data_IF_376670125135
#
_entry.id   IF_376670125135
#
_cell.length_a   1.000
_cell.length_b   1.000
_cell.length_c   1.000
_cell.angle_alpha   90.00
_cell.angle_beta   90.00
_cell.angle_gamma   90.00
#
_symmetry.space_group_name_H-M   'P 1'
#
loop_
_entity.id
_entity.type
_entity.pdbx_description
1 polymer ?
#
# COMPACT_ATOMS: atom_id res chain seq x y z
N UNK A 1 -4.85 -4.02 20.22
CA UNK A 1 -3.47 -2.78 20.05
C UNK A 1 -3.21 -2.90 18.70
N UNK A 2 -3.37 -1.63 17.94
CA UNK A 2 -3.06 -1.16 16.61
C UNK A 2 -1.55 -1.45 16.51
N UNK A 3 -1.22 -2.01 15.51
CA UNK A 3 0.63 -2.62 15.38
C UNK A 3 1.10 -1.30 15.35
N UNK A 4 1.90 -1.34 15.93
CA UNK A 4 2.52 0.08 15.51
C UNK A 4 3.84 -0.73 14.36
N UNK A 5 3.55 -0.21 13.26
CA UNK A 5 4.61 -0.04 12.17
C UNK A 5 5.44 1.02 12.02
N UNK A 6 6.56 0.17 12.92
CA UNK A 6 7.81 1.18 12.43
C UNK A 6 8.53 0.98 11.53
N UNK A 7 9.15 1.73 10.86
CA UNK A 7 10.03 1.69 9.60
C UNK A 7 9.55 2.31 8.45
N UNK A 8 10.48 2.75 7.79
CA UNK A 8 10.70 3.28 6.48
C UNK A 8 9.31 2.86 5.51
N UNK A 9 9.40 1.75 5.55
CA UNK A 9 9.34 0.21 4.39
C UNK A 9 8.03 0.29 3.71
N UNK A 10 7.81 -0.12 2.67
CA UNK A 10 6.53 -0.26 1.88
C UNK A 10 5.09 -0.60 2.82
N UNK A 11 4.02 -0.08 2.58
CA UNK A 11 2.77 -0.59 3.15
C UNK A 11 1.80 -0.35 1.98
N UNK A 12 1.35 -1.93 2.30
CA UNK A 12 0.08 -2.34 1.79
C UNK A 12 -1.30 -2.40 2.45
N UNK A 13 -2.50 -1.53 1.63
CA UNK A 13 -3.61 -1.13 2.58
C UNK A 13 -4.62 -2.20 2.19
N UNK A 14 -5.07 -2.82 2.82
CA UNK A 14 -5.81 -4.11 2.39
C UNK A 14 -7.31 -3.84 3.61
N UNK A 15 -8.22 -4.46 2.89
CA UNK A 15 -9.62 -4.43 3.91
C UNK A 15 -11.19 -4.05 2.80
N UNK A 16 -11.95 -4.60 3.67
CA UNK A 16 -13.51 -4.25 2.77
C UNK A 16 -14.30 -2.81 3.17
N UNK A 17 -13.67 -1.80 2.38
CA UNK A 17 -14.07 -0.34 3.58
C UNK A 17 -13.81 0.52 1.85
N UNK A 18 -14.68 1.73 1.76
CA UNK A 18 -15.30 2.59 0.42
C UNK A 18 -13.81 3.16 0.61
N UNK A 19 -13.48 3.74 -0.85
CA UNK A 19 -12.59 4.15 -1.91
C UNK A 19 -12.13 5.58 -0.91
N UNK A 20 -13.01 6.38 -0.91
CA UNK A 20 -12.61 7.37 -0.23
C UNK A 20 -11.60 7.41 0.83
N UNK A 21 -11.75 6.15 1.63
CA UNK A 21 -11.19 5.84 3.43
C UNK A 21 -9.70 5.27 2.44
N UNK A 22 -9.27 4.27 1.68
CA UNK A 22 -8.35 4.04 0.88
C UNK A 22 -7.28 5.21 0.87
N UNK A 23 -8.24 6.44 0.15
CA UNK A 23 -7.61 7.51 -0.46
C UNK A 23 -7.03 8.12 0.87
N UNK A 24 -7.71 8.12 1.96
CA UNK A 24 -7.59 9.06 3.05
C UNK A 24 -5.99 8.82 3.55
N UNK A 25 -6.54 7.11 3.68
CA UNK A 25 -5.23 6.32 4.67
C UNK A 25 -4.29 6.29 3.86
N UNK A 26 -3.90 6.18 2.49
CA UNK A 26 -2.76 6.88 1.51
C UNK A 26 -2.32 7.51 1.81
N UNK A 27 -3.04 8.94 1.84
CA UNK A 27 -2.43 10.11 2.12
C UNK A 27 -1.83 10.35 3.30
N UNK A 28 -2.68 10.01 4.81
CA UNK A 28 -2.08 9.83 6.06
C UNK A 28 -1.13 9.37 6.30
N UNK A 29 -0.82 7.98 5.54
CA UNK A 29 0.82 7.90 5.63
C UNK A 29 1.60 7.48 4.75
N UNK A 30 1.43 8.64 3.59
CA UNK A 30 2.71 9.00 3.04
C UNK A 30 3.56 9.43 3.19
N UNK A 31 3.65 10.88 4.19
CA UNK A 31 4.97 11.18 4.67
C UNK A 31 5.87 9.89 5.36
N UNK A 32 5.56 9.23 6.12
CA UNK A 32 6.18 7.78 6.93
C UNK A 32 6.47 6.71 5.96
N UNK A 33 6.45 6.63 5.02
CA UNK A 33 6.39 5.30 4.12
C UNK A 33 7.26 5.42 2.48
N UNK A 34 8.16 4.74 2.48
CA UNK A 34 8.85 4.64 1.05
C UNK A 34 7.85 4.60 -0.22
N UNK A 35 6.71 3.45 0.09
CA UNK A 35 5.61 3.33 -0.77
C UNK A 35 4.14 3.08 -0.19
N UNK A 36 3.25 3.52 -0.69
CA UNK A 36 2.19 2.51 -0.42
C UNK A 36 1.14 2.07 -1.64
N UNK A 37 0.70 0.74 -1.68
CA UNK A 37 0.28 0.44 -2.10
C UNK A 37 -1.36 -0.41 -1.67
N UNK A 38 -2.13 -0.29 -2.68
CA UNK A 38 -3.49 -1.14 -2.48
C UNK A 38 -3.75 -2.44 -2.67
N UNK A 39 -4.01 -3.00 -1.96
CA UNK A 39 -4.13 -4.74 -1.99
C UNK A 39 -5.42 -4.81 -2.81
N UNK A 40 -5.13 -5.86 -4.14
CA UNK A 40 -6.63 -6.04 -5.32
C UNK A 40 -6.09 -7.93 -4.81
N UNK A 41 -7.88 -8.28 -3.89
CA UNK A 41 -7.91 -9.84 -3.84
C UNK A 41 -8.20 -10.53 -4.89
N UNK A 42 -8.69 -9.74 -5.81
CA UNK A 42 -9.20 -10.48 -7.49
C UNK A 42 -7.69 -10.58 -8.04
N UNK A 43 -6.95 -9.59 -7.62
CA UNK A 43 -5.86 -9.88 -8.60
C UNK A 43 -4.52 -10.91 -8.16
N UNK A 44 -4.56 -11.02 -6.43
CA UNK A 44 -3.45 -11.41 -6.04
C UNK A 44 -2.60 -10.14 -5.98
N UNK A 45 -2.65 -9.21 -5.97
CA UNK A 45 -1.49 -8.00 -6.50
C UNK A 45 -1.77 -6.90 -5.14
N UNK A 46 -0.24 -5.90 -5.18
CA UNK A 46 -0.50 -4.60 -4.82
C UNK A 46 -0.70 -3.51 -5.51
N UNK A 47 -1.06 -3.19 -5.73
CA UNK A 47 -1.11 -1.81 -6.75
C UNK A 47 -0.29 -0.22 -6.26
N UNK A 48 0.53 0.13 -6.90
CA UNK A 48 1.40 1.59 -5.84
C UNK A 48 0.53 2.58 -6.28
N UNK A 49 -0.04 3.27 -5.08
CA UNK A 49 -0.90 4.69 -5.59
C UNK A 49 -0.03 5.80 -4.91
N UNK A 50 1.45 5.83 -4.04
CA UNK A 50 2.20 6.25 -3.89
C UNK A 50 3.51 6.19 -3.68
N UNK A 51 4.61 7.08 -3.97
CA UNK A 51 6.08 6.32 -3.80
C UNK A 51 6.83 7.43 -3.48
N UNK A 52 7.85 6.83 -2.78
CA UNK A 52 9.08 8.42 -3.21
C UNK A 52 10.02 7.43 -3.58
N UNK A 53 9.99 6.25 -4.09
CA UNK A 53 11.27 5.29 -4.71
C UNK A 53 11.25 5.60 -5.93
N UNK A 54 12.31 6.26 -6.61
CA UNK A 54 11.94 6.17 -8.38
C UNK A 54 11.92 4.75 -9.13
N UNK A 55 12.46 3.62 -8.53
CA UNK A 55 12.07 2.57 -8.84
C UNK A 55 11.01 1.63 -9.15
N UNK A 56 10.09 2.31 -8.15
CA UNK A 56 8.64 1.77 -7.58
C UNK A 56 7.30 3.20 -7.80
N UNK A 57 6.65 3.37 -9.16
CA UNK A 57 5.94 4.27 -9.62
C UNK A 57 4.61 3.91 -9.31
N UNK A 58 3.30 5.02 -8.85
CA UNK A 58 2.29 4.79 -9.15
C UNK A 58 1.86 4.02 -10.15
N UNK A 59 1.07 3.12 -10.03
CA UNK A 59 1.12 2.15 -11.13
C UNK A 59 1.85 0.79 -11.20
N UNK A 60 2.94 0.73 -10.51
CA UNK A 60 3.50 -0.23 -10.46
C UNK A 60 2.71 -1.78 -10.05
N UNK A 61 2.95 -2.59 -10.16
CA UNK A 61 1.73 -3.91 -9.45
C UNK A 61 3.31 -4.53 -8.95
N UNK A 62 2.99 -4.80 -7.07
CA UNK A 62 3.86 -5.97 -6.36
C UNK A 62 2.81 -7.20 -6.66
N UNK A 63 3.65 -8.45 -6.49
CA UNK A 63 2.95 -9.58 -6.22
C UNK A 63 2.62 -9.49 -4.60
N UNK A 64 1.75 -10.51 -4.20
CA UNK A 64 1.04 -10.14 -2.88
C UNK A 64 2.37 -11.14 -1.96
N UNK A 65 2.54 -10.81 -0.85
CA UNK A 65 4.07 -12.13 -0.37
C UNK A 65 3.18 -13.20 0.31
N UNK A 66 3.29 -14.03 -0.38
CA UNK A 66 2.33 -15.52 0.13
C UNK A 66 1.47 -15.97 -0.73
N UNK A 67 1.35 -15.66 -1.97
CA UNK A 67 0.64 -16.49 -2.71
C UNK A 67 1.84 -16.81 -3.78
N UNK A 68 1.55 -18.44 -4.41
CA UNK A 68 2.33 -19.27 -5.35
C UNK A 68 2.39 -18.58 -6.72
#
# INVERSE_FOLDING_TARGET
>A
MPAMMEGTEGMAISGKMPRWLFAALARKFAPERNWIGIDDPKLAQVIIVHSNNPSLRPGNVLLRPGTP
#
